data_IF_004234014347
#
_entry.id   IF_004234014347
#
_cell.length_a   1.000
_cell.length_b   1.000
_cell.length_c   1.000
_cell.angle_alpha   90.00
_cell.angle_beta   90.00
_cell.angle_gamma   90.00
#
_symmetry.space_group_name_H-M   'P 1'
#
loop_
_entity.id
_entity.type
_entity.pdbx_description
1 polymer ?
#
# COMPACT_ATOMS: atom_id res chain seq x y z
N UNK A 1 3.07 7.60 8.68
CA UNK A 1 4.66 7.80 8.37
C UNK A 1 5.57 7.97 7.66
N UNK A 2 5.77 6.39 7.36
CA UNK A 2 6.59 5.35 6.46
C UNK A 2 6.08 5.69 4.99
N UNK A 3 4.87 6.20 4.62
CA UNK A 3 4.54 7.44 3.76
C UNK A 3 5.22 8.35 3.31
N UNK A 4 5.39 8.83 3.85
CA UNK A 4 6.43 10.09 4.02
C UNK A 4 7.76 9.81 3.76
N UNK A 5 7.94 9.51 4.55
CA UNK A 5 9.71 8.72 4.15
C UNK A 5 10.04 8.47 2.95
N UNK A 6 9.33 7.54 2.35
CA UNK A 6 9.68 7.44 0.85
C UNK A 6 9.20 7.93 -0.10
N UNK A 7 8.18 9.07 -0.16
CA UNK A 7 7.74 10.26 -0.53
C UNK A 7 9.51 11.25 -0.67
N UNK A 8 10.22 11.32 0.84
CA UNK A 8 11.04 12.36 0.70
C UNK A 8 12.16 11.24 0.04
N UNK A 9 12.68 10.12 0.03
CA UNK A 9 13.46 9.55 -0.93
C UNK A 9 12.59 9.21 -1.85
N UNK A 10 12.18 9.93 -2.71
CA UNK A 10 11.64 9.35 -4.32
C UNK A 10 11.49 8.54 -4.33
N UNK A 11 10.63 7.57 -3.98
CA UNK A 11 9.92 6.41 -3.81
C UNK A 11 8.93 6.18 -3.94
N UNK A 12 8.36 6.21 -5.36
CA UNK A 12 6.91 5.71 -5.55
C UNK A 12 5.90 4.75 -4.85
N UNK A 13 5.03 5.00 -4.32
CA UNK A 13 4.22 4.45 -3.15
C UNK A 13 2.90 4.85 -3.89
N UNK A 14 2.56 2.66 -3.84
CA UNK A 14 0.42 2.77 -3.50
C UNK A 14 0.25 1.92 -1.96
N UNK A 15 -0.61 2.58 -1.57
CA UNK A 15 -0.85 2.42 -0.47
C UNK A 15 -2.60 1.49 -0.63
N UNK A 16 -2.20 0.43 -0.14
CA UNK A 16 -3.84 -0.55 -0.05
C UNK A 16 -4.23 -0.01 0.84
N UNK A 17 -5.82 0.16 1.08
CA UNK A 17 -6.65 1.01 1.59
C UNK A 17 -7.26 -0.32 2.73
N UNK A 18 -7.51 -1.62 2.11
CA UNK A 18 -7.97 -2.50 3.02
C UNK A 18 -7.24 -2.85 3.87
N UNK A 19 -5.73 -3.15 3.23
CA UNK A 19 -4.52 -3.21 4.19
C UNK A 19 -4.20 -2.69 5.67
N UNK A 20 -4.92 -1.72 5.61
CA UNK A 20 -4.34 -0.22 6.45
C UNK A 20 -5.12 -0.07 7.52
N UNK A 21 -4.73 0.15 9.07
CA UNK A 21 -6.00 0.18 10.07
C UNK A 21 -5.73 1.15 10.92
N UNK A 22 -6.38 1.86 11.48
CA UNK A 22 -6.40 2.96 12.68
C UNK A 22 -7.82 2.67 13.45
N UNK A 23 -7.46 2.87 14.83
CA UNK A 23 -8.09 2.61 16.04
C UNK A 23 -9.57 3.33 15.95
N UNK A 24 -9.42 4.22 14.99
CA UNK A 24 -10.56 5.34 14.24
C UNK A 24 -10.93 5.11 13.32
N UNK A 25 -12.27 4.84 12.61
CA UNK A 25 -12.32 5.29 11.36
C UNK A 25 -12.56 6.69 10.20
N UNK A 26 -12.87 7.64 11.45
CA UNK A 26 -12.43 9.12 10.84
C UNK A 26 -10.75 8.96 10.71
N UNK A 27 -9.84 8.72 11.71
CA UNK A 27 -8.32 9.22 11.67
C UNK A 27 -7.85 8.02 9.88
N UNK A 28 -8.29 6.64 10.03
CA UNK A 28 -8.19 6.05 8.90
C UNK A 28 -8.40 6.83 7.71
N UNK A 29 -9.48 7.49 7.52
CA UNK A 29 -10.52 8.00 6.37
C UNK A 29 -9.40 9.59 6.03
N UNK A 30 -9.42 9.92 7.18
CA UNK A 30 -8.15 11.31 7.07
C UNK A 30 -7.59 11.17 6.55
N UNK A 31 -6.30 10.40 6.88
CA UNK A 31 -5.10 10.00 6.55
C UNK A 31 -4.87 9.29 5.50
N UNK A 32 -5.91 8.27 4.34
CA UNK A 32 -5.66 7.91 3.62
C UNK A 32 -5.99 8.81 2.60
N UNK A 33 -6.85 10.19 2.66
CA UNK A 33 -7.22 10.90 1.90
C UNK A 33 -5.97 12.18 1.82
N UNK A 34 -5.44 12.13 3.26
CA UNK A 34 -4.10 13.20 2.75
C UNK A 34 -3.01 12.38 2.23
N UNK A 35 -3.22 11.40 2.30
CA UNK A 35 -1.92 10.57 1.55
C UNK A 35 -2.45 10.60 0.12
N UNK A 36 -3.09 10.43 -0.09
CA UNK A 36 -3.99 10.50 -1.93
C UNK A 36 -3.23 11.46 -2.37
N UNK A 37 -3.88 12.77 -1.68
CA UNK A 37 -3.66 13.43 -2.49
C UNK A 37 -2.34 14.82 -2.53
N UNK A 38 -1.72 14.07 -2.06
CA UNK A 38 0.02 14.51 -1.71
C UNK A 38 0.97 13.41 -1.80
N UNK A 39 0.72 12.40 -1.21
CA UNK A 39 2.12 11.38 -1.12
C UNK A 39 2.48 10.23 -1.83
N UNK A 40 1.44 9.95 -1.52
CA UNK A 40 1.28 8.09 -2.39
C UNK A 40 -0.49 8.25 -2.98
N UNK A 41 -0.37 6.90 -3.79
CA UNK A 41 -2.25 6.63 -4.54
C UNK A 41 -2.17 5.69 -3.52
N UNK A 42 -3.73 5.83 -2.79
CA UNK A 42 -4.63 4.89 -2.69
C UNK A 42 -5.35 4.09 -3.16
N UNK A 43 -5.28 2.96 -3.28
CA UNK A 43 -6.05 1.80 -4.34
C UNK A 43 -6.58 0.43 -3.54
N UNK A 44 -7.09 -0.21 -4.40
CA UNK A 44 -7.82 -1.23 -3.74
C UNK A 44 -6.91 -2.50 -3.90
N UNK A 45 -7.38 -3.88 -2.80
CA UNK A 45 -6.46 -4.77 -3.02
C UNK A 45 -6.41 -5.72 -4.28
N UNK A 46 -7.79 -5.62 -4.91
CA UNK A 46 -7.71 -5.96 -6.39
C UNK A 46 -6.54 -5.09 -7.52
N UNK A 47 -6.68 -4.46 -7.19
CA UNK A 47 -5.81 -3.26 -8.12
C UNK A 47 -4.14 -3.53 -7.86
N UNK A 48 -3.85 -4.14 -6.62
CA UNK A 48 -2.77 -3.95 -6.26
C UNK A 48 -2.01 -5.53 -6.35
N UNK A 49 -2.88 -6.21 -6.18
CA UNK A 49 -2.69 -7.84 -6.60
C UNK A 49 -2.69 -7.91 -8.43
N UNK A 50 -3.57 -7.21 -8.78
CA UNK A 50 -3.52 -7.45 -10.12
C UNK A 50 -2.24 -6.82 -10.77
N UNK A 51 -1.52 -5.51 -10.43
CA UNK A 51 -0.54 -5.08 -10.75
C UNK A 51 1.15 -6.24 -10.38
N UNK A 52 0.86 -6.64 -9.50
CA UNK A 52 1.66 -7.50 -8.82
C UNK A 52 1.67 -9.14 -9.98
N UNK A 53 0.71 -9.62 -10.28
CA UNK A 53 0.68 -10.82 -10.76
C UNK A 53 0.60 -10.77 -12.12
N UNK A 54 0.78 -8.62 -12.80
CA UNK A 54 1.17 -8.77 -14.35
C UNK A 54 3.28 -8.76 -14.04
N UNK A 55 3.66 -8.80 -13.16
CA UNK A 55 5.47 -8.26 -12.99
C UNK A 55 5.84 -9.55 -13.33
N UNK A 56 6.73 -9.94 -14.25
CA UNK A 56 7.77 -10.95 -14.75
C UNK A 56 8.86 -10.93 -14.18
N UNK A 57 8.61 -10.94 -12.82
CA UNK A 57 9.65 -11.41 -12.22
C UNK A 57 9.60 -12.59 -10.88
N UNK A 58 10.76 -13.41 -10.91
CA UNK A 58 11.09 -14.26 -9.62
C UNK A 58 11.13 -13.72 -8.57
N UNK A 59 9.48 -13.58 -7.59
CA UNK A 59 9.95 -13.31 -6.23
C UNK A 59 9.84 -13.90 -5.51
N UNK A 60 11.13 -13.62 -4.89
CA UNK A 60 11.20 -14.89 -3.10
C UNK A 60 11.07 -14.84 -2.33
N UNK A 61 8.82 -14.96 -2.41
CA UNK A 61 8.08 -14.67 -1.49
C UNK A 61 8.36 -16.04 -0.52
N UNK A 62 8.15 -16.35 0.92
CA UNK A 62 7.73 -17.43 1.73
C UNK A 62 6.77 -17.88 1.09
N UNK A 63 6.54 -19.43 0.68
CA UNK A 63 5.55 -20.29 0.33
C UNK A 63 3.60 -20.08 1.22
N UNK A 64 3.90 -19.62 1.99
CA UNK A 64 2.80 -19.61 3.17
C UNK A 64 1.66 -21.23 3.43
N UNK A 65 2.82 -21.71 3.03
CA UNK A 65 1.92 -23.24 3.35
C UNK A 65 2.52 -23.35 4.52
N UNK A 66 1.69 -24.04 5.81
CA UNK A 66 2.04 -24.74 7.03
C UNK A 66 2.84 -25.71 7.02
N UNK A 67 4.28 -26.01 7.78
CA UNK A 67 4.50 -26.81 7.43
C UNK A 67 3.51 -28.41 7.94
#
# INVERSE_FOLDING_TARGET
>A
ASVIDAFSNNIRVAVVEEGCFDRSQASHAVNLCDMHAKYADVIGTDEAVGFIDSLDVEMNVPTGKPL
#
